data_IF_473382994002
#
_entry.id   IF_473382994002
#
_cell.length_a   1.000
_cell.length_b   1.000
_cell.length_c   1.000
_cell.angle_alpha   90.00
_cell.angle_beta   90.00
_cell.angle_gamma   90.00
#
_symmetry.space_group_name_H-M   'P 1'
#
loop_
_entity.id
_entity.type
_entity.pdbx_description
1 polymer ?
#
# COMPACT_ATOMS: atom_id res chain seq x y z
N UNK A 1 -10.71 -7.88 4.23
CA UNK A 1 -9.89 -8.19 2.88
C UNK A 1 -8.41 -7.42 3.11
N UNK A 2 -8.25 -8.84 2.34
CA UNK A 2 -6.13 -8.99 2.17
C UNK A 2 -5.81 -7.60 1.64
N UNK A 3 -4.94 -6.28 2.33
CA UNK A 3 -4.01 -5.14 1.66
C UNK A 3 -3.93 -5.73 0.46
N UNK A 4 -2.96 -6.95 -0.14
CA UNK A 4 -2.41 -7.62 -1.00
C UNK A 4 -3.61 -7.63 -2.44
N UNK A 5 -4.95 -7.86 -1.79
CA UNK A 5 -6.43 -8.38 -2.99
C UNK A 5 -6.24 -7.14 -3.01
N UNK A 6 -6.52 -6.03 -2.28
CA UNK A 6 -7.13 -4.87 -2.54
C UNK A 6 -6.06 -3.98 -3.58
N UNK A 7 -4.88 -4.13 -3.27
CA UNK A 7 -3.66 -3.36 -4.24
C UNK A 7 -3.77 -4.32 -5.17
N UNK A 8 -4.03 -4.97 -5.49
CA UNK A 8 -4.34 -6.02 -7.18
C UNK A 8 -5.47 -5.93 -7.61
N UNK A 9 -6.79 -5.54 -7.09
CA UNK A 9 -7.62 -4.83 -7.65
C UNK A 9 -7.42 -3.00 -8.05
N UNK A 10 -7.14 -2.52 -7.37
CA UNK A 10 -6.01 -1.34 -7.75
C UNK A 10 -5.45 -1.01 -8.94
N UNK A 11 -4.52 -2.08 -9.19
CA UNK A 11 -3.49 -2.24 -10.83
C UNK A 11 -4.21 -3.28 -11.51
N UNK A 12 -5.21 -3.33 -10.98
CA UNK A 12 -5.92 -4.60 -12.39
C UNK A 12 -7.53 -4.33 -12.60
N UNK A 13 -7.55 -3.36 -13.59
CA UNK A 13 -8.76 -2.82 -13.95
C UNK A 13 -9.44 -2.30 -13.05
N UNK A 14 -9.04 -1.71 -11.86
CA UNK A 14 -9.89 -0.80 -10.75
C UNK A 14 -9.03 0.33 -10.49
N UNK A 15 -8.17 0.80 -11.23
CA UNK A 15 -7.21 1.80 -11.27
C UNK A 15 -7.78 3.35 -10.94
N UNK A 16 -9.27 3.61 -11.37
CA UNK A 16 -10.02 4.22 -10.89
C UNK A 16 -10.68 4.99 -9.84
N UNK A 17 -10.67 3.67 -9.01
CA UNK A 17 -11.23 3.35 -7.58
C UNK A 17 -10.20 3.89 -6.93
N UNK A 18 -9.39 3.60 -7.27
CA UNK A 18 -8.16 3.72 -6.09
C UNK A 18 -7.67 5.17 -5.23
N UNK A 19 -8.14 4.99 -4.36
CA UNK A 19 -8.05 6.45 -3.68
C UNK A 19 -6.46 7.08 -3.03
N UNK A 20 -5.56 6.32 -3.65
CA UNK A 20 -4.42 6.67 -3.77
C UNK A 20 -3.17 6.07 -5.05
N UNK A 21 -2.20 6.63 -5.72
CA UNK A 21 -1.60 6.15 -6.49
C UNK A 21 -0.91 4.91 -6.13
N UNK A 22 -1.21 3.90 -6.91
CA UNK A 22 -0.68 2.54 -6.81
C UNK A 22 -0.29 2.23 -7.84
N UNK A 23 1.46 1.67 -8.26
CA UNK A 23 1.49 0.59 -9.38
C UNK A 23 2.24 -1.10 -8.59
N UNK A 24 2.05 -1.77 -9.85
CA UNK A 24 2.62 -3.09 -9.48
C UNK A 24 3.95 -3.50 -10.84
N UNK A 25 4.42 -3.99 -9.96
CA UNK A 25 5.56 -5.05 -10.58
C UNK A 25 5.40 -6.52 -10.08
N UNK A 26 6.53 -7.60 -10.79
CA UNK A 26 6.64 -8.35 -10.52
C UNK A 26 6.91 -9.20 -8.76
N UNK A 27 7.64 -7.87 -7.85
CA UNK A 27 8.09 -8.20 -6.63
C UNK A 27 6.93 -7.58 -6.25
N UNK A 28 5.65 -7.07 -6.42
CA UNK A 28 4.73 -6.57 -5.06
C UNK A 28 4.56 -5.11 -5.78
N UNK A 29 4.28 -3.95 -5.00
CA UNK A 29 3.50 -2.93 -4.96
C UNK A 29 4.11 -1.71 -4.67
N UNK A 30 4.10 -0.35 -5.22
CA UNK A 30 4.43 0.71 -5.06
C UNK A 30 3.11 1.68 -5.01
N UNK A 31 3.03 2.19 -3.17
CA UNK A 31 2.36 3.04 -3.02
C UNK A 31 2.70 5.06 -3.02
N UNK A 32 2.58 5.34 -3.39
CA UNK A 32 2.89 7.20 -3.26
C UNK A 32 2.01 6.92 -2.46
N UNK A 33 2.73 7.89 -1.32
CA UNK A 33 2.13 8.75 0.11
C UNK A 33 2.37 10.03 0.28
N UNK A 34 2.41 10.83 -1.11
CA UNK A 34 2.09 12.13 -1.05
C UNK A 34 0.84 12.40 -1.67
N UNK A 35 -0.23 13.48 -0.82
CA UNK A 35 -1.11 14.76 -1.13
C UNK A 35 -1.96 13.90 -1.79
N UNK A 36 -3.46 12.92 -0.73
CA UNK A 36 -4.49 12.61 -1.26
C UNK A 36 -5.87 13.36 -0.66
N UNK A 37 -6.59 13.35 -1.10
CA UNK A 37 -8.21 13.93 -0.36
C UNK A 37 -8.16 13.06 1.23
N UNK A 38 -8.09 13.81 2.28
CA UNK A 38 -8.26 13.60 3.22
C UNK A 38 -10.08 12.16 3.88
N UNK A 39 -10.66 12.08 2.21
CA UNK A 39 -11.82 12.10 2.50
C UNK A 39 -11.80 10.62 2.05
N UNK A 40 -10.95 10.80 1.41
CA UNK A 40 -10.24 9.21 0.65
C UNK A 40 -9.62 8.86 1.75
N UNK A 41 -8.70 8.61 2.69
CA UNK A 41 -7.94 7.95 3.13
C UNK A 41 -8.95 7.25 4.36
N UNK A 42 -10.56 7.28 4.60
CA UNK A 42 -10.85 6.13 5.36
C UNK A 42 -11.20 4.83 4.09
N UNK A 43 -11.02 4.99 3.05
CA UNK A 43 -11.00 3.93 2.08
C UNK A 43 -9.89 3.15 1.99
N UNK A 44 -8.66 3.54 2.57
CA UNK A 44 -7.35 2.31 2.72
C UNK A 44 -8.10 1.33 3.59
N UNK A 45 -7.50 0.50 3.66
CA UNK A 45 -7.23 -0.87 4.44
C UNK A 45 -6.46 -0.18 6.06
N UNK A 46 -7.04 -0.46 7.23
CA UNK A 46 -5.79 0.20 8.02
C UNK A 46 -4.34 0.00 8.44
N UNK A 47 -3.81 -1.27 8.34
CA UNK A 47 -2.86 -1.30 7.88
C UNK A 47 -1.91 -0.76 7.13
N UNK A 48 -2.65 -0.28 5.34
CA UNK A 48 -2.02 0.51 4.76
C UNK A 48 -2.10 1.81 4.95
N UNK A 49 -3.31 2.16 5.68
CA UNK A 49 -3.42 3.32 6.41
C UNK A 49 -2.22 3.82 7.20
N UNK A 50 -2.05 2.72 8.13
CA UNK A 50 -0.71 3.28 9.02
C UNK A 50 0.51 3.32 8.61
N UNK A 51 0.43 2.06 7.53
CA UNK A 51 1.97 2.30 6.52
C UNK A 51 2.16 3.91 5.95
N UNK A 52 1.29 4.32 5.53
CA UNK A 52 1.44 5.58 4.43
C UNK A 52 1.61 6.40 5.21
N UNK A 53 1.00 6.83 6.81
CA UNK A 53 0.78 7.80 7.69
C UNK A 53 2.30 7.75 8.41
N UNK A 54 2.97 6.75 9.10
CA UNK A 54 4.55 6.64 9.09
C UNK A 54 5.13 7.31 8.12
N UNK A 55 4.91 6.87 6.88
CA UNK A 55 6.43 7.23 5.79
C UNK A 55 5.67 8.63 5.54
N UNK A 56 4.62 8.98 5.58
CA UNK A 56 4.34 10.53 5.45
C UNK A 56 5.16 11.59 6.41
N UNK A 57 5.07 11.03 7.69
CA UNK A 57 5.46 11.81 9.14
C UNK A 57 7.43 11.17 8.88
N UNK A 58 7.49 10.74 7.67
CA UNK A 58 9.45 10.12 8.03
C UNK A 58 9.78 11.41 6.27
N UNK A 59 8.75 11.96 5.94
CA UNK A 59 8.85 12.59 4.84
C UNK A 59 9.24 11.47 3.26
N UNK A 60 8.97 10.27 3.79
CA UNK A 60 9.02 9.35 2.55
C UNK A 60 7.88 9.45 1.59
N UNK A 61 7.85 9.42 -0.04
CA UNK A 61 7.08 9.67 -1.17
C UNK A 61 6.50 8.77 -1.23
N UNK A 62 7.29 7.45 -1.49
CA UNK A 62 6.91 5.99 -2.15
C UNK A 62 7.26 5.24 -1.04
N UNK A 63 6.35 4.42 -0.96
CA UNK A 63 6.54 2.73 -0.14
C UNK A 63 6.76 1.92 -1.37
N UNK A 64 7.52 0.73 -0.74
CA UNK A 64 7.22 -0.83 -1.84
C UNK A 64 6.91 -1.64 -0.50
N UNK A 65 5.76 -2.19 -1.36
CA UNK A 65 5.39 -3.06 -0.57
C UNK A 65 6.00 -4.71 -1.55
N UNK A 66 6.57 -5.67 -0.84
CA UNK A 66 7.45 -6.53 -1.00
C UNK A 66 6.35 -8.06 -1.33
N UNK A 67 6.04 -8.94 -2.23
CA UNK A 67 5.56 -9.59 -2.16
C UNK A 67 6.67 -11.06 -2.40
N UNK A 68 7.67 -10.86 -2.91
CA UNK A 68 8.64 -11.99 -3.01
C UNK A 68 9.73 -12.19 -2.15
N UNK A 69 9.52 -11.40 -0.90
CA UNK A 69 10.94 -11.21 -0.07
C UNK A 69 10.96 -12.31 0.95
N UNK A 70 11.98 -12.46 1.21
CA UNK A 70 11.66 -13.53 1.88
C UNK A 70 11.15 -13.06 3.66
N UNK A 71 10.61 -13.78 4.13
CA UNK A 71 10.18 -14.03 5.50
C UNK A 71 11.52 -13.61 6.49
N UNK A 72 11.62 -12.54 7.42
CA UNK A 72 12.45 -12.11 8.52
C UNK A 72 12.01 -12.41 9.33
N UNK A 73 12.20 -13.29 10.78
CA UNK A 73 11.84 -13.71 12.10
C UNK A 73 11.63 -12.64 12.78
N UNK A 74 12.37 -11.48 12.41
CA UNK A 74 11.90 -9.91 13.51
C UNK A 74 11.03 -8.98 13.20
N UNK A 75 10.36 -9.30 11.67
CA UNK A 75 9.54 -8.41 11.50
C UNK A 75 8.23 -9.08 11.22
N UNK A 76 7.70 -8.20 11.77
CA UNK A 76 5.81 -8.47 11.60
C UNK A 76 5.68 -9.17 10.35
N UNK A 77 5.17 -10.48 10.50
CA UNK A 77 4.46 -11.08 9.33
C UNK A 77 2.97 -10.61 9.72
N UNK A 78 2.51 -10.66 8.07
CA UNK A 78 1.35 -10.14 8.02
C UNK A 78 0.32 -11.35 6.57
N UNK A 79 -0.87 -11.67 6.68
CA UNK A 79 -1.19 -12.74 5.84
C UNK A 79 -1.61 -12.47 4.35
N UNK A 80 -0.88 -11.22 4.07
CA UNK A 80 -1.13 -10.75 3.05
C UNK A 80 -0.41 -11.03 1.40
#
# INVERSE_FOLDING_TARGET
MATAAVLDSWTNGHAHEAPITVARNARGWFVATRQFDPMRECLLPKDLLDAVRLARSRGIGLLHFDCDGPVLAELPVHDW
#
